data_IF_501438153262
#
_entry.id   IF_501438153262
#
_cell.length_a   1.000
_cell.length_b   1.000
_cell.length_c   1.000
_cell.angle_alpha   90.00
_cell.angle_beta   90.00
_cell.angle_gamma   90.00
#
_symmetry.space_group_name_H-M   'P 1'
#
loop_
_entity.id
_entity.type
_entity.pdbx_description
1 polymer ?
#
# COMPACT_ATOMS: atom_id res chain seq x y z
N UNK A 1 3.16 13.12 -4.78
CA UNK A 1 2.40 14.03 -4.08
C UNK A 1 3.01 15.35 -3.83
N UNK A 2 2.18 15.89 -4.47
CA UNK A 2 2.45 17.74 -4.81
C UNK A 2 2.96 18.55 -3.51
N UNK A 3 2.82 17.78 -2.32
CA UNK A 3 2.87 19.18 -1.31
C UNK A 3 1.66 20.05 -1.12
N UNK A 4 0.52 20.19 -2.06
CA UNK A 4 -0.12 21.18 -1.79
C UNK A 4 -1.27 21.35 -0.51
N UNK A 5 -1.73 20.44 -0.22
CA UNK A 5 -2.46 20.64 0.88
C UNK A 5 -1.75 20.62 2.46
N UNK A 6 -1.42 21.36 3.36
CA UNK A 6 -0.79 21.32 4.49
C UNK A 6 -1.58 20.04 5.29
N UNK A 7 -0.36 19.63 6.02
CA UNK A 7 -1.05 18.56 6.90
C UNK A 7 -1.38 19.24 8.30
N UNK A 8 -1.96 20.57 8.48
CA UNK A 8 -3.02 21.48 9.59
C UNK A 8 -4.40 21.46 9.16
N UNK A 9 -4.31 20.77 7.48
CA UNK A 9 -5.82 20.94 6.98
C UNK A 9 -6.95 20.00 7.86
N UNK A 10 -8.31 20.47 8.00
CA UNK A 10 -9.14 19.82 8.48
C UNK A 10 -9.39 18.55 8.11
N UNK A 11 -9.65 18.70 6.88
CA UNK A 11 -9.60 17.37 6.11
C UNK A 11 -8.62 16.21 6.35
N UNK A 12 -7.47 16.65 6.40
CA UNK A 12 -6.33 15.74 7.29
C UNK A 12 -6.54 14.90 8.65
N UNK A 13 -6.63 15.96 9.33
CA UNK A 13 -7.37 16.00 10.79
C UNK A 13 -8.70 14.94 11.10
N UNK A 14 -9.43 15.14 9.78
CA UNK A 14 -10.87 14.25 10.43
C UNK A 14 -10.66 12.92 9.94
N UNK A 15 -9.33 12.48 9.08
CA UNK A 15 -8.74 10.98 8.83
C UNK A 15 -8.65 10.23 10.26
N UNK A 16 -7.43 11.23 11.36
CA UNK A 16 -6.52 10.82 12.27
C UNK A 16 -7.89 10.42 12.99
N UNK A 17 -8.77 11.47 13.13
CA UNK A 17 -9.77 11.82 14.06
C UNK A 17 -10.74 10.22 13.67
N UNK A 18 -11.26 9.86 12.78
CA UNK A 18 -11.78 8.31 12.26
C UNK A 18 -10.78 7.49 12.68
N UNK A 19 -9.35 7.10 12.18
CA UNK A 19 -8.58 6.63 12.67
C UNK A 19 -8.65 6.30 14.53
N UNK A 20 -8.97 7.37 14.88
CA UNK A 20 -8.71 7.55 16.54
C UNK A 20 -9.84 6.67 16.95
N UNK A 21 -11.17 6.95 16.49
CA UNK A 21 -12.15 6.05 16.83
C UNK A 21 -12.09 4.19 16.87
N UNK A 22 -11.10 3.97 15.80
CA UNK A 22 -11.12 2.77 15.95
C UNK A 22 -9.71 2.09 16.89
N UNK A 23 -9.00 2.58 17.51
CA UNK A 23 -8.17 2.81 17.81
C UNK A 23 -8.96 2.86 19.81
N UNK A 24 -9.75 3.85 19.47
CA UNK A 24 -10.03 3.99 20.95
C UNK A 24 -11.56 3.14 21.71
N UNK A 25 -12.08 1.77 20.25
CA UNK A 25 -12.54 0.77 20.17
C UNK A 25 -12.37 -0.15 20.06
N UNK A 26 -10.98 -0.30 19.94
CA UNK A 26 -10.10 -1.39 20.48
C UNK A 26 -10.12 -2.75 19.38
N UNK A 27 -10.44 -1.61 17.80
CA UNK A 27 -10.40 -2.62 17.00
C UNK A 27 -9.44 -3.29 16.26
N UNK A 28 -8.05 -3.22 17.08
CA UNK A 28 -6.83 -3.39 16.63
C UNK A 28 -6.52 -4.78 17.63
N UNK A 29 -5.63 -5.28 17.14
CA UNK A 29 -4.87 -6.60 18.17
C UNK A 29 -3.85 -5.69 19.14
N UNK A 30 -4.06 -6.69 20.36
CA UNK A 30 -2.78 -6.23 21.17
C UNK A 30 -1.34 -5.60 20.88
N UNK A 31 -0.44 -4.78 20.73
CA UNK A 31 0.58 -4.37 20.70
C UNK A 31 0.74 -4.48 19.45
N UNK A 32 -0.27 -3.89 18.48
CA UNK A 32 0.07 -3.73 16.76
C UNK A 32 1.28 -3.18 16.72
N UNK A 33 1.98 -2.27 17.36
CA UNK A 33 3.36 -1.79 16.87
C UNK A 33 3.62 -2.57 16.84
N UNK A 34 4.22 -3.65 17.00
CA UNK A 34 5.20 -4.74 17.49
C UNK A 34 5.60 -5.55 16.60
N UNK A 35 4.65 -5.53 15.76
CA UNK A 35 4.56 -6.91 14.66
C UNK A 35 4.86 -5.95 13.15
N UNK A 36 5.67 -7.14 12.73
CA UNK A 36 6.17 -6.51 11.26
C UNK A 36 4.72 -7.65 10.19
N UNK A 37 5.33 -7.14 8.83
CA UNK A 37 4.94 -8.03 7.56
C UNK A 37 4.60 -9.63 7.68
N UNK A 38 6.03 -9.74 8.33
CA UNK A 38 6.04 -11.63 8.03
C UNK A 38 5.50 -12.01 9.36
N UNK A 39 5.17 -11.49 10.53
CA UNK A 39 4.74 -12.17 11.84
C UNK A 39 3.49 -12.05 11.99
N UNK A 40 2.36 -10.92 11.03
CA UNK A 40 1.02 -10.69 11.08
C UNK A 40 0.33 -12.04 10.75
N UNK A 41 0.76 -12.63 9.61
CA UNK A 41 -0.06 -13.94 9.10
C UNK A 41 -0.60 -15.50 9.98
N UNK A 42 0.34 -15.33 11.05
CA UNK A 42 -0.12 -15.86 12.84
C UNK A 42 -1.37 -15.68 12.94
N UNK A 43 -2.01 -14.40 13.02
CA UNK A 43 -3.28 -13.77 13.58
C UNK A 43 -4.28 -14.15 13.15
N UNK A 44 -4.11 -13.92 11.74
CA UNK A 44 -5.38 -13.97 10.63
C UNK A 44 -5.58 -16.08 11.22
N UNK A 45 -4.69 -16.66 10.68
CA UNK A 45 -4.53 -18.54 11.09
C UNK A 45 -4.76 -18.66 12.35
N UNK A 46 -4.98 -18.25 13.23
CA UNK A 46 -5.64 -18.73 14.55
C UNK A 46 -6.51 -17.72 14.92
N UNK A 47 -7.21 -16.89 14.31
CA UNK A 47 -8.75 -16.36 14.46
C UNK A 47 -8.56 -15.56 15.36
N UNK A 48 -6.93 -14.93 16.00
CA UNK A 48 -6.69 -13.66 16.49
C UNK A 48 -7.09 -12.04 15.90
N UNK A 49 -7.14 -12.36 14.38
CA UNK A 49 -7.41 -11.07 13.81
C UNK A 49 -8.54 -11.32 12.75
N UNK A 50 -9.63 -10.86 12.54
CA UNK A 50 -10.67 -11.62 11.29
C UNK A 50 -10.63 -11.10 10.24
N UNK A 51 -9.92 -9.67 10.28
CA UNK A 51 -9.53 -8.77 8.70
C UNK A 51 -7.92 -8.30 9.13
N UNK A 52 -7.71 -7.87 8.05
CA UNK A 52 -6.26 -7.01 7.66
C UNK A 52 -6.42 -5.93 6.41
N UNK A 53 -5.68 -4.84 6.72
CA UNK A 53 -5.51 -4.11 5.70
C UNK A 53 -4.62 -4.17 5.33
N UNK A 54 -4.22 -5.19 3.99
CA UNK A 54 -2.75 -5.18 3.31
C UNK A 54 -3.29 -5.32 1.84
N UNK A 55 -2.63 -5.21 0.97
CA UNK A 55 -2.67 -5.44 -0.55
C UNK A 55 -2.46 -6.52 -0.95
N UNK A 56 -2.99 -7.42 -2.15
CA UNK A 56 -3.32 -8.69 -2.46
C UNK A 56 -1.62 -9.37 -2.57
N UNK A 57 -0.64 -8.58 -2.76
CA UNK A 57 0.69 -9.30 -2.78
C UNK A 57 0.95 -10.33 -1.17
N UNK A 58 -0.15 -9.89 0.12
CA UNK A 58 -0.02 -10.85 0.91
C UNK A 58 -0.68 -12.06 0.86
N UNK A 59 -0.86 -12.35 -0.57
CA UNK A 59 -1.76 -13.50 -0.81
C UNK A 59 -0.69 -15.17 -0.29
N UNK A 60 0.25 -14.81 -0.34
CA UNK A 60 1.30 -15.48 -1.01
C UNK A 60 1.81 -15.94 0.35
N UNK A 61 1.51 -15.20 1.07
CA UNK A 61 2.18 -15.20 3.14
C UNK A 61 1.33 -15.55 3.49
N UNK A 62 -0.04 -15.85 3.10
CA UNK A 62 -1.42 -16.39 3.87
C UNK A 62 -1.04 -18.04 3.55
N UNK A 63 -0.97 -18.94 4.88
CA UNK A 63 -1.18 -19.77 5.22
C UNK A 63 -1.82 -21.16 4.44
N UNK A 64 -1.64 -22.18 3.74
CA UNK A 64 -2.43 -23.20 2.75
C UNK A 64 -4.00 -23.46 3.52
N UNK A 65 -3.72 -24.10 4.56
CA UNK A 65 -4.49 -24.30 5.70
C UNK A 65 -5.72 -23.12 5.82
N UNK A 66 -5.57 -21.97 5.54
CA UNK A 66 -6.97 -20.77 5.64
C UNK A 66 -6.74 -20.18 4.48
N UNK A 67 -6.37 -20.24 3.37
CA UNK A 67 -6.42 -19.39 2.42
C UNK A 67 -7.70 -19.81 1.56
N UNK A 68 -8.18 -20.98 1.24
CA UNK A 68 -10.04 -20.92 0.73
C UNK A 68 -10.41 -20.82 1.59
N UNK A 69 -10.67 -20.52 3.01
CA UNK A 69 -11.71 -18.96 3.75
C UNK A 69 -11.17 -17.97 3.84
N UNK A 70 -10.23 -17.21 3.08
CA UNK A 70 -9.87 -16.25 3.29
C UNK A 70 -9.95 -15.31 1.99
N UNK A 71 -11.09 -14.67 2.16
CA UNK A 71 -11.37 -13.12 0.55
C UNK A 71 -10.82 -12.47 1.07
N UNK A 72 -10.93 -11.63 0.11
CA UNK A 72 -10.15 -10.35 -0.54
C UNK A 72 -11.28 -9.37 -1.25
N UNK A 73 -11.52 -8.19 -0.26
CA UNK A 73 -12.46 -6.99 -0.81
C UNK A 73 -12.08 -5.56 -0.22
N UNK A 74 -12.35 -4.58 -1.58
CA UNK A 74 -12.14 -3.51 -1.82
C UNK A 74 -12.33 -2.89 -0.30
N UNK A 75 -11.30 -2.15 0.21
CA UNK A 75 -11.80 -0.78 1.46
C UNK A 75 -13.13 -0.09 1.39
N UNK A 76 -14.12 -0.16 2.34
CA UNK A 76 -15.10 0.22 1.99
C UNK A 76 -15.41 1.55 1.61
N UNK A 77 -16.50 2.27 0.82
CA UNK A 77 -15.72 3.92 0.64
C UNK A 77 -16.54 4.80 1.68
N UNK A 78 -15.80 5.70 2.20
CA UNK A 78 -15.93 6.71 3.30
C UNK A 78 -16.95 7.84 2.63
N UNK A 79 -16.36 8.28 1.71
CA UNK A 79 -17.22 9.38 0.82
C UNK A 79 -17.65 9.19 -0.55
N UNK A 80 -18.82 8.83 -0.60
CA UNK A 80 -19.20 8.42 -1.77
C UNK A 80 -19.21 9.53 -3.23
N UNK A 81 -19.11 10.95 -2.97
CA UNK A 81 -18.64 12.06 -3.51
C UNK A 81 -16.91 11.89 -4.08
N UNK A 82 -16.23 11.20 -3.34
CA UNK A 82 -14.67 11.31 -3.54
C UNK A 82 -14.49 9.86 -4.81
N UNK A 83 -14.21 10.77 -6.01
CA UNK A 83 -13.88 9.16 -6.92
C UNK A 83 -12.81 8.38 -5.88
N UNK A 84 -12.78 6.77 -6.16
CA UNK A 84 -12.13 6.14 -6.04
C UNK A 84 -11.19 5.58 -6.32
N UNK A 85 -9.35 5.68 -6.28
CA UNK A 85 -8.32 5.03 -6.98
C UNK A 85 -7.84 4.12 -5.71
N UNK A 86 -7.17 3.09 -6.58
CA UNK A 86 -6.91 2.13 -5.53
C UNK A 86 -5.07 2.76 -5.32
N UNK A 87 -4.78 2.04 -4.44
CA UNK A 87 -2.89 2.11 -4.00
C UNK A 87 -2.77 0.77 -4.43
N UNK A 88 -1.37 1.18 -5.29
CA UNK A 88 -1.14 -0.28 -6.40
C UNK A 88 0.43 -0.28 -6.54
N UNK A 89 1.16 -0.60 -5.45
CA UNK A 89 2.78 0.15 -5.76
C UNK A 89 3.08 -0.55 -6.81
N UNK A 90 4.05 -0.04 -7.67
CA UNK A 90 4.56 -0.62 -9.04
C UNK A 90 6.51 -0.84 -8.74
N UNK A 91 6.20 -1.91 -8.90
CA UNK A 91 7.91 -2.48 -8.65
C UNK A 91 8.14 -2.08 -10.54
N UNK A 92 9.64 -1.58 -9.79
CA UNK A 92 10.46 -0.95 -11.55
C UNK A 92 11.37 -1.75 -11.61
N UNK A 93 11.99 -2.17 -12.37
CA UNK A 93 13.02 -2.50 -13.25
C UNK A 93 13.62 -1.11 -14.39
N UNK A 94 15.28 -0.86 -13.43
CA UNK A 94 15.58 -0.29 -14.37
C UNK A 94 17.27 -0.37 -15.48
N UNK A 95 17.47 0.18 -16.33
CA UNK A 95 18.76 0.10 -16.50
C UNK A 95 19.62 1.58 -16.47
N UNK A 96 20.22 1.35 -15.45
CA UNK A 96 21.43 2.66 -14.94
C UNK A 96 21.75 3.80 -16.29
N UNK A 97 22.45 4.25 -15.84
CA UNK A 97 22.59 5.40 -16.99
C UNK A 97 24.06 5.03 -17.84
N UNK A 98 24.93 4.80 -16.23
CA UNK A 98 26.11 3.68 -17.05
C UNK A 98 26.41 2.12 -17.21
N UNK A 99 25.03 1.96 -16.99
CA UNK A 99 25.42 0.55 -17.85
C UNK A 99 26.04 0.29 -19.01
N UNK A 100 26.49 -1.27 -19.27
CA UNK A 100 27.86 -1.23 -20.68
C UNK A 100 27.17 -2.01 -21.13
N UNK A 101 25.85 -2.75 -21.02
CA UNK A 101 25.28 -3.76 -21.83
C UNK A 101 23.74 -3.32 -21.92
N UNK A 102 23.43 -2.18 -22.48
CA UNK A 102 22.11 -1.49 -22.68
C UNK A 102 21.41 -2.41 -23.51
N UNK A 103 22.07 -2.66 -24.71
CA UNK A 103 21.57 -3.53 -25.70
C UNK A 103 20.36 -4.78 -24.94
N UNK A 104 21.52 -5.71 -24.77
CA UNK A 104 20.31 -6.52 -23.91
C UNK A 104 19.40 -6.51 -22.68
N UNK A 105 20.07 -5.37 -21.93
CA UNK A 105 19.30 -4.96 -20.94
C UNK A 105 17.61 -4.64 -21.74
N UNK A 106 17.71 -4.04 -22.86
CA UNK A 106 16.37 -4.10 -23.18
C UNK A 106 15.98 -4.89 -23.67
N UNK A 107 16.54 -6.20 -24.25
CA UNK A 107 16.40 -7.00 -24.80
C UNK A 107 15.07 -8.01 -23.33
N UNK A 108 16.21 -8.29 -22.74
CA UNK A 108 15.74 -8.92 -21.45
C UNK A 108 14.40 -7.94 -20.56
N UNK A 109 14.08 -6.54 -20.83
CA UNK A 109 13.20 -6.19 -20.11
C UNK A 109 12.48 -6.37 -21.16
N UNK A 110 12.31 -6.36 -22.58
CA UNK A 110 11.06 -6.68 -23.65
C UNK A 110 10.88 -8.03 -23.50
N UNK A 111 11.76 -8.63 -23.13
CA UNK A 111 11.07 -10.42 -23.23
C UNK A 111 10.26 -10.51 -21.76
N UNK A 112 10.58 -9.86 -20.54
CA UNK A 112 9.82 -9.59 -19.29
C UNK A 112 8.46 -9.28 -19.58
N UNK A 113 8.32 -8.32 -20.21
CA UNK A 113 6.98 -7.35 -20.85
C UNK A 113 6.08 -8.51 -21.39
N UNK A 114 6.30 -9.77 -22.07
CA UNK A 114 5.44 -10.41 -23.01
C UNK A 114 4.41 -11.07 -22.11
N UNK A 115 3.01 -11.04 -22.53
CA UNK A 115 1.84 -11.55 -21.78
C UNK A 115 2.04 -12.70 -21.06
N UNK A 116 3.06 -13.81 -21.52
CA UNK A 116 3.04 -15.07 -21.12
C UNK A 116 3.99 -14.92 -19.87
N UNK A 117 5.00 -14.47 -19.75
CA UNK A 117 6.53 -14.26 -19.24
C UNK A 117 6.15 -13.40 -18.07
N UNK A 118 5.53 -12.22 -18.23
CA UNK A 118 4.66 -10.91 -17.29
C UNK A 118 4.05 -11.83 -16.57
N UNK A 119 3.07 -12.61 -16.86
CA UNK A 119 2.37 -13.22 -15.91
C UNK A 119 2.57 -14.46 -15.16
N UNK A 120 4.12 -15.24 -15.56
CA UNK A 120 4.40 -16.11 -15.00
C UNK A 120 5.41 -15.58 -14.16
N UNK A 121 6.05 -14.49 -14.17
CA UNK A 121 7.02 -13.71 -13.45
C UNK A 121 6.20 -13.16 -12.01
N UNK A 122 4.92 -12.29 -12.59
CA UNK A 122 3.65 -11.79 -11.07
C UNK A 122 3.59 -13.17 -10.42
N UNK A 123 3.12 -14.24 -10.90
CA UNK A 123 2.88 -15.63 -10.22
C UNK A 123 4.10 -15.61 -9.37
N UNK A 124 4.87 -16.05 -9.98
CA UNK A 124 6.17 -16.57 -9.30
C UNK A 124 6.52 -15.04 -7.84
N UNK A 125 6.46 -14.35 -8.39
CA UNK A 125 7.17 -12.99 -6.76
C UNK A 125 5.65 -12.75 -6.43
N UNK A 126 4.29 -13.14 -6.42
CA UNK A 126 3.52 -12.88 -5.53
C UNK A 126 2.30 -11.55 -5.97
N UNK A 127 2.87 -11.17 -7.33
CA UNK A 127 2.48 -9.50 -7.52
C UNK A 127 1.02 -9.92 -8.69
N UNK A 128 0.38 -8.62 -9.07
CA UNK A 128 -0.19 -8.81 -10.33
C UNK A 128 0.88 -8.21 -11.86
N UNK A 129 0.12 -8.64 -12.63
CA UNK A 129 0.94 -9.08 -13.88
C UNK A 129 0.76 -7.06 -14.67
N UNK A 130 2.09 -6.87 -14.63
CA UNK A 130 1.85 -5.50 -15.26
C UNK A 130 1.10 -4.90 -16.41
N UNK A 131 1.08 -6.25 -17.33
CA UNK A 131 0.94 -6.11 -18.89
C UNK A 131 -0.47 -6.71 -19.51
N UNK A 132 -1.05 -5.38 -19.47
CA UNK A 132 -2.97 -5.62 -19.28
C UNK A 132 -3.39 -6.85 -20.73
N UNK A 133 -2.75 -7.87 -21.56
CA UNK A 133 -2.75 -8.77 -22.26
C UNK A 133 -2.45 -10.12 -21.55
N UNK A 134 -1.68 -10.08 -20.60
CA UNK A 134 -1.32 -11.32 -19.19
C UNK A 134 -2.46 -11.56 -18.53
N UNK A 135 -2.46 -12.94 -18.54
CA UNK A 135 -3.89 -13.72 -18.33
C UNK A 135 -3.57 -13.39 -16.53
N UNK A 136 -4.85 -13.40 -16.19
CA UNK A 136 -5.50 -13.29 -15.08
C UNK A 136 -5.43 -14.11 -13.85
N UNK A 137 -4.32 -13.62 -12.72
CA UNK A 137 -3.83 -14.48 -11.84
C UNK A 137 -4.99 -15.49 -11.04
N UNK A 138 -4.51 -16.57 -10.95
CA UNK A 138 -5.39 -18.33 -10.35
C UNK A 138 -6.25 -17.91 -9.22
N UNK A 139 -5.29 -17.46 -8.09
CA UNK A 139 -5.55 -17.43 -6.73
C UNK A 139 -6.89 -16.90 -7.02
N UNK A 140 -8.02 -16.73 -5.83
CA UNK A 140 -9.38 -15.85 -5.78
C UNK A 140 -8.67 -14.40 -5.11
N UNK A 141 -7.90 -14.31 -4.57
CA UNK A 141 -7.55 -12.78 -3.62
C UNK A 141 -6.94 -12.55 -4.91
N UNK A 142 -5.82 -12.59 -5.60
CA UNK A 142 -5.12 -11.97 -6.85
C UNK A 142 -6.12 -12.26 -8.07
N UNK A 143 -7.40 -12.41 -7.81
CA UNK A 143 -8.15 -12.28 -9.48
C UNK A 143 -8.99 -10.79 -8.45
N UNK A 144 -9.56 -11.00 -7.35
CA UNK A 144 -10.25 -9.70 -7.52
C UNK A 144 -9.41 -8.57 -6.93
N UNK A 145 -8.04 -8.64 -6.94
CA UNK A 145 -7.28 -7.24 -6.54
C UNK A 145 -7.07 -7.32 -8.65
N UNK A 146 -6.86 -8.06 -9.33
CA UNK A 146 -6.47 -7.78 -10.37
C UNK A 146 -7.72 -6.88 -11.10
N UNK A 147 -8.98 -8.02 -11.08
CA UNK A 147 -10.54 -7.09 -11.58
C UNK A 147 -10.60 -5.55 -10.82
N UNK A 148 -10.24 -5.00 -10.02
CA UNK A 148 -10.08 -3.56 -8.79
C UNK A 148 -9.53 -3.24 -9.94
N UNK A 149 -8.00 -3.43 -9.66
CA UNK A 149 -7.69 -2.80 -10.67
C UNK A 149 -7.78 -2.00 -12.13
N UNK A 150 -8.31 -3.64 -12.56
CA UNK A 150 -8.89 -3.20 -13.69
C UNK A 150 -10.17 -2.24 -14.43
N UNK A 151 -10.93 -1.99 -13.25
CA UNK A 151 -12.04 -1.66 -12.97
C UNK A 151 -12.03 -0.15 -12.23
N UNK A 152 -10.86 0.54 -12.00
CA UNK A 152 -10.70 1.34 -11.10
C UNK A 152 -10.67 2.69 -11.70
N UNK A 153 -11.85 3.42 -11.65
CA UNK A 153 -12.25 5.37 -12.26
C UNK A 153 -11.15 6.09 -11.97
N UNK A 154 -10.71 6.34 -10.70
CA UNK A 154 -9.97 7.35 -9.61
C UNK A 154 -8.27 7.46 -9.86
N UNK A 155 -8.26 6.20 -10.83
CA UNK A 155 -6.91 5.79 -11.16
C UNK A 155 -5.64 5.23 -9.90
N UNK A 156 -4.12 4.73 -10.47
CA UNK A 156 -3.81 4.39 -9.60
C UNK A 156 -2.36 5.45 -8.30
N UNK A 157 -2.70 4.87 -7.09
CA UNK A 157 -1.70 5.69 -6.41
C UNK A 157 -0.67 4.80 -5.66
N UNK A 158 0.44 5.46 -5.00
CA UNK A 158 1.65 4.82 -5.09
C UNK A 158 1.76 4.67 -3.52
N UNK A 159 2.25 4.12 -2.67
CA UNK A 159 2.07 3.83 -1.04
C UNK A 159 2.80 5.45 -0.85
N UNK A 160 2.46 6.05 0.35
CA UNK A 160 2.43 7.33 1.05
C UNK A 160 4.73 7.09 1.11
N UNK A 161 5.09 6.22 1.80
CA UNK A 161 6.83 6.00 1.83
C UNK A 161 7.42 5.72 0.10
N UNK A 162 6.59 5.18 -0.81
CA UNK A 162 7.28 5.47 -2.03
C UNK A 162 6.96 6.49 -2.80
N UNK A 163 5.66 7.39 -2.69
CA UNK A 163 6.03 8.63 -3.52
C UNK A 163 6.20 10.14 -2.86
N UNK A 164 6.68 10.02 -1.49
CA UNK A 164 7.61 11.22 -0.77
C UNK A 164 8.64 10.98 -1.19
N UNK A 165 9.52 12.15 -0.87
CA UNK A 165 10.99 12.26 -0.50
C UNK A 165 11.12 11.03 0.45
N UNK A 166 12.29 11.04 0.72
CA UNK A 166 12.58 10.01 1.70
C UNK A 166 12.54 10.75 3.35
N UNK A 167 12.80 11.94 3.10
CA UNK A 167 12.59 13.07 4.85
C UNK A 167 11.31 12.84 4.72
N UNK A 168 10.63 13.34 3.86
CA UNK A 168 8.61 13.42 4.60
C UNK A 168 8.32 11.79 4.59
N UNK A 169 8.66 11.00 3.99
CA UNK A 169 8.16 9.67 4.16
C UNK A 169 8.94 8.92 5.74
N UNK A 170 10.01 9.32 6.15
CA UNK A 170 10.63 8.96 7.22
C UNK A 170 9.75 9.37 8.30
N UNK A 171 9.73 10.89 8.33
CA UNK A 171 8.69 11.97 9.18
C UNK A 171 7.29 11.68 9.49
N UNK A 172 6.70 10.86 8.34
CA UNK A 172 5.23 10.60 8.10
C UNK A 172 4.69 9.14 8.93
N UNK A 173 5.99 7.97 8.15
CA UNK A 173 5.55 7.14 9.26
C UNK A 173 5.65 7.15 10.51
N UNK A 174 6.89 7.76 11.23
CA UNK A 174 7.31 8.38 12.64
C UNK A 174 5.54 8.91 13.28
N UNK A 175 5.32 9.68 12.72
CA UNK A 175 4.11 10.71 12.90
C UNK A 175 2.66 9.58 12.67
N UNK A 176 2.67 8.63 12.34
CA UNK A 176 1.70 7.49 12.39
C UNK A 176 1.95 6.47 13.09
N UNK A 177 3.29 6.14 13.59
CA UNK A 177 3.18 5.37 14.69
C UNK A 177 2.85 6.18 16.39
N UNK A 178 3.99 7.09 16.57
CA UNK A 178 3.37 8.03 17.35
C UNK A 178 1.81 8.55 17.48
N UNK A 179 0.96 8.71 16.69
CA UNK A 179 -0.38 9.46 16.50
C UNK A 179 -0.55 7.62 17.12
N UNK A 180 -0.89 6.83 16.53
CA UNK A 180 -1.06 5.50 17.13
C UNK A 180 -1.04 4.85 18.71
N UNK A 181 0.03 4.97 19.14
CA UNK A 181 0.58 4.96 20.57
C UNK A 181 0.23 5.71 21.20
N UNK A 182 -0.16 7.16 21.04
CA UNK A 182 -0.91 8.11 21.53
C UNK A 182 -1.48 9.27 21.12
N UNK A 183 -3.07 9.31 20.78
CA UNK A 183 -3.46 9.81 19.95
C UNK A 183 -4.13 11.27 20.45
N UNK A 184 -3.67 11.54 21.61
CA UNK A 184 -3.58 13.38 22.29
C UNK A 184 -3.22 14.04 21.80
N UNK A 185 -1.54 13.07 21.01
CA UNK A 185 -0.62 14.56 20.27
C UNK A 185 -0.98 14.67 18.89
N UNK A 186 -2.13 14.94 18.17
CA UNK A 186 -2.25 14.76 16.90
C UNK A 186 -1.92 15.97 16.57
N UNK A 187 -2.17 17.24 17.69
CA UNK A 187 -2.27 18.39 16.65
C UNK A 187 -0.81 18.75 16.68
N UNK A 188 0.08 18.17 17.22
CA UNK A 188 1.48 18.36 17.86
C UNK A 188 2.32 17.47 16.54
N UNK A 189 1.91 16.29 16.16
CA UNK A 189 2.12 15.58 15.11
C UNK A 189 2.07 16.36 13.60
N UNK A 190 0.89 16.96 13.41
CA UNK A 190 0.31 17.82 12.39
C UNK A 190 1.35 18.92 11.84
N UNK A 191 1.55 19.44 13.21
CA UNK A 191 2.40 20.79 12.84
C UNK A 191 3.73 20.30 12.82
N UNK A 192 4.40 19.08 13.29
CA UNK A 192 5.42 19.17 13.09
C UNK A 192 5.85 18.47 11.30
N UNK A 193 4.70 17.20 11.28
CA UNK A 193 4.89 17.14 9.72
C UNK A 193 4.32 18.29 8.82
N UNK A 194 3.37 19.34 8.71
CA UNK A 194 3.75 20.27 7.95
C UNK A 194 4.65 21.24 8.24
N UNK A 195 5.66 21.43 9.06
CA UNK A 195 7.00 21.89 9.32
C UNK A 195 8.03 21.48 8.27
N UNK A 196 8.14 20.06 8.57
CA UNK A 196 8.70 19.10 7.49
C UNK A 196 8.46 18.92 6.16
N UNK A 197 7.07 19.42 5.58
CA UNK A 197 6.50 19.36 4.52
C UNK A 197 6.70 21.37 3.97
N UNK A 198 6.92 22.23 4.71
CA UNK A 198 7.32 23.57 3.98
C UNK A 198 8.89 23.35 4.04
N UNK A 199 9.73 22.93 4.62
CA UNK A 199 10.92 22.81 4.66
C UNK A 199 11.08 21.88 3.43
N UNK A 200 10.49 20.89 2.67
CA UNK A 200 11.07 20.15 1.77
C UNK A 200 10.67 21.01 0.24
N UNK A 201 9.18 21.06 0.27
CA UNK A 201 8.60 21.45 -0.60
C UNK A 201 8.51 23.17 -1.13
N UNK A 202 9.28 24.19 -0.36
CA UNK A 202 9.38 25.33 -0.15
C UNK A 202 8.24 26.15 -0.20
N UNK A 203 6.74 25.52 -0.28
CA UNK A 203 5.91 26.09 -0.37
C UNK A 203 4.92 26.65 1.17
#
# INVERSE_FOLDING_TARGET
MAGEIPYTDARVKKVYMAWKTLIDDHYFIDNALSYDLDSIAPFLANGKASMMLMGTFFSASIPASIRPQTGFFRFPVIDANVPTAEDGPVNVLLIPAKAKNKADARKLLAFMETPQINADLAKGWGQLPSNSQSAAPDDEISKVGFQTLANTKGGIAQFYDRDMTKEMADEGMKAMQQFYSDPSQLDAVLVRLEATRKRIYKK
#
